data_IF_506968304022
#
_entry.id   IF_506968304022
#
_cell.length_a   1.000
_cell.length_b   1.000
_cell.length_c   1.000
_cell.angle_alpha   90.00
_cell.angle_beta   90.00
_cell.angle_gamma   90.00
#
_symmetry.space_group_name_H-M   'P 1'
#
loop_
_entity.id
_entity.type
_entity.pdbx_description
1 polymer ?
#
# COMPACT_ATOMS: atom_id res chain seq x y z
N UNK A 1 2.17 19.12 -13.44
CA UNK A 1 0.67 18.47 -12.65
C UNK A 1 -0.36 19.39 -13.20
N UNK A 2 -0.57 20.50 -12.73
CA UNK A 2 -2.03 21.62 -13.53
C UNK A 2 -2.00 21.91 -15.01
N UNK A 3 -0.93 21.62 -15.43
CA UNK A 3 -0.79 21.61 -17.19
C UNK A 3 -1.53 19.94 -17.35
N UNK A 4 -1.34 19.07 -17.05
CA UNK A 4 -1.68 17.51 -17.20
C UNK A 4 -3.10 17.82 -16.92
N UNK A 5 -3.68 17.76 -15.77
CA UNK A 5 -4.79 17.96 -15.04
C UNK A 5 -5.97 19.07 -16.32
N UNK A 6 -5.38 20.21 -16.48
CA UNK A 6 -6.03 20.92 -18.02
C UNK A 6 -6.56 20.70 -19.29
N UNK A 7 -4.88 20.08 -19.29
CA UNK A 7 -5.25 18.71 -20.56
C UNK A 7 -6.50 18.04 -20.88
N UNK A 8 -6.63 17.63 -19.91
CA UNK A 8 -8.14 16.68 -19.88
C UNK A 8 -9.39 17.82 -19.30
N UNK A 9 -9.35 18.13 -18.28
CA UNK A 9 -10.26 19.34 -17.78
C UNK A 9 -10.47 20.48 -19.23
N UNK A 10 -11.43 19.58 -20.59
CA UNK A 10 -11.78 20.11 -21.76
C UNK A 10 -12.90 21.22 -21.40
N UNK A 11 -13.50 21.44 -20.64
CA UNK A 11 -14.67 22.22 -20.20
C UNK A 11 -14.76 22.82 -19.20
N UNK A 12 -14.31 23.22 -18.44
CA UNK A 12 -13.70 24.72 -17.53
C UNK A 12 -14.47 24.78 -16.50
N UNK A 13 -15.25 23.29 -16.16
CA UNK A 13 -15.51 22.62 -14.64
C UNK A 13 -14.92 22.84 -13.75
N UNK A 14 -13.81 22.63 -13.91
CA UNK A 14 -12.39 22.34 -12.62
C UNK A 14 -12.66 20.95 -12.06
N UNK A 15 -12.75 19.87 -12.50
CA UNK A 15 -13.24 18.71 -12.55
C UNK A 15 -13.07 17.54 -13.78
N UNK A 16 -11.86 16.88 -13.57
CA UNK A 16 -12.08 15.47 -14.09
C UNK A 16 -13.09 14.56 -13.72
N UNK A 17 -13.62 13.65 -14.84
CA UNK A 17 -14.07 12.15 -14.16
C UNK A 17 -13.14 11.08 -14.05
N UNK A 18 -13.49 9.94 -13.15
CA UNK A 18 -12.70 8.85 -13.23
C UNK A 18 -12.15 8.40 -14.32
N UNK A 19 -12.80 7.96 -15.41
CA UNK A 19 -12.91 8.09 -16.78
C UNK A 19 -11.81 8.56 -17.41
N UNK A 20 -12.00 10.11 -17.50
CA UNK A 20 -10.57 10.61 -18.04
C UNK A 20 -9.42 10.48 -16.89
N UNK A 21 -9.60 10.38 -15.95
CA UNK A 21 -8.17 9.86 -14.88
C UNK A 21 -7.24 8.74 -15.49
N UNK A 22 -8.05 7.61 -15.73
CA UNK A 22 -7.72 6.35 -16.03
C UNK A 22 -7.26 6.40 -17.64
N UNK A 23 -8.12 7.24 -18.60
CA UNK A 23 -7.23 7.24 -19.82
C UNK A 23 -6.14 8.34 -19.73
N UNK A 24 -5.87 9.65 -18.78
CA UNK A 24 -4.61 9.87 -18.78
C UNK A 24 -3.57 8.92 -18.45
N UNK A 25 -3.81 8.32 -17.82
CA UNK A 25 -2.92 7.59 -16.90
C UNK A 25 -2.73 6.32 -18.22
N UNK A 26 -3.03 5.83 -18.90
CA UNK A 26 -3.42 4.73 -19.65
C UNK A 26 -3.46 3.36 -18.86
N UNK A 27 -4.38 3.50 -17.80
CA UNK A 27 -4.58 2.51 -17.10
C UNK A 27 -6.24 2.00 -17.43
N UNK A 28 -6.61 0.56 -17.08
CA UNK A 28 -8.01 0.03 -17.36
C UNK A 28 -8.34 0.13 -15.92
N UNK A 29 -9.77 0.25 -15.63
CA UNK A 29 -10.51 -0.13 -14.40
C UNK A 29 -10.62 -1.36 -14.48
N UNK A 30 -10.24 -1.93 -13.28
CA UNK A 30 -10.08 -3.31 -13.33
C UNK A 30 -10.28 -3.47 -11.92
N UNK A 31 -10.13 -4.59 -11.25
CA UNK A 31 -9.98 -4.80 -9.50
C UNK A 31 -8.80 -4.17 -8.88
N UNK A 32 -7.26 -4.24 -9.13
CA UNK A 32 -6.51 -3.85 -9.23
C UNK A 32 -6.84 -2.26 -9.16
N UNK A 33 -7.41 -1.70 -9.56
CA UNK A 33 -7.57 -0.11 -9.98
C UNK A 33 -9.19 0.11 -8.91
N UNK A 34 -9.98 -0.42 -8.46
CA UNK A 34 -11.19 -0.51 -7.58
C UNK A 34 -11.11 0.66 -7.09
N UNK A 35 -10.30 0.31 -5.66
CA UNK A 35 -9.78 0.50 -4.70
C UNK A 35 -9.28 1.62 -4.79
N UNK A 36 -8.52 1.88 -5.75
CA UNK A 36 -7.33 3.12 -5.48
C UNK A 36 -7.71 4.37 -5.23
N UNK A 37 -8.54 5.01 -5.07
CA UNK A 37 -9.25 6.11 -4.42
C UNK A 37 -9.28 5.94 -2.99
N UNK A 38 -10.46 5.01 -2.97
CA UNK A 38 -10.51 4.58 -1.30
C UNK A 38 -8.70 4.62 -0.44
N UNK A 39 -7.77 3.69 -1.28
CA UNK A 39 -7.07 4.06 -0.24
C UNK A 39 -6.06 5.10 -0.24
N UNK A 40 -5.97 5.59 -0.74
CA UNK A 40 -5.54 7.51 -0.81
C UNK A 40 -6.75 7.65 0.04
N UNK A 41 -7.45 7.54 0.74
CA UNK A 41 -7.91 8.59 1.43
C UNK A 41 -9.38 9.67 0.64
N UNK A 42 -10.01 8.79 -0.19
CA UNK A 42 -10.47 9.98 -1.40
C UNK A 42 -12.10 8.88 -0.88
N UNK A 43 -13.18 9.76 -1.15
CA UNK A 43 -14.49 9.12 -1.35
C UNK A 43 -14.61 7.70 -2.04
N UNK A 44 -15.49 6.56 -1.57
CA UNK A 44 -15.50 5.15 -2.12
C UNK A 44 -16.11 5.26 -3.43
N UNK A 45 -17.16 6.50 -3.92
CA UNK A 45 -18.30 6.52 -4.73
C UNK A 45 -17.68 7.64 -5.67
N UNK A 46 -16.30 8.33 -5.64
CA UNK A 46 -15.92 9.29 -6.37
C UNK A 46 -15.61 9.29 -7.63
N UNK A 47 -16.80 10.66 -8.03
CA UNK A 47 -17.36 10.13 -9.51
C UNK A 47 -16.38 11.49 -10.45
N UNK A 48 -15.64 12.25 -9.56
CA UNK A 48 -15.03 13.60 -10.05
C UNK A 48 -14.18 14.42 -8.97
N UNK A 49 -12.66 14.37 -10.09
CA UNK A 49 -11.34 14.69 -9.14
C UNK A 49 -11.75 16.07 -9.42
N UNK A 50 -11.04 16.86 -8.39
CA UNK A 50 -10.62 18.74 -8.50
C UNK A 50 -9.28 17.97 -8.64
N UNK A 51 -8.54 19.15 -8.89
CA UNK A 51 -7.22 19.34 -8.91
C UNK A 51 -6.54 18.74 -7.96
N UNK A 52 -6.71 19.15 -6.49
CA UNK A 52 -6.18 18.65 -5.15
C UNK A 52 -6.37 17.23 -5.20
N UNK A 53 -7.51 16.51 -5.26
CA UNK A 53 -7.73 15.21 -5.50
C UNK A 53 -7.05 14.43 -6.30
N UNK A 54 -6.31 15.20 -7.39
CA UNK A 54 -5.68 14.63 -8.88
C UNK A 54 -3.81 14.46 -8.50
N UNK A 55 -3.89 15.57 -7.67
CA UNK A 55 -2.23 15.97 -7.70
C UNK A 55 -2.46 14.72 -5.80
N UNK A 56 -2.83 14.62 -5.10
CA UNK A 56 -3.13 13.76 -4.35
C UNK A 56 -2.88 12.35 -4.97
N UNK A 57 -3.71 11.72 -5.71
CA UNK A 57 -3.53 10.07 -6.83
C UNK A 57 -1.90 10.45 -7.06
N UNK A 58 -2.01 10.69 -7.81
CA UNK A 58 -0.48 11.21 -8.66
C UNK A 58 0.95 11.37 -7.62
N UNK A 59 0.61 12.11 -6.71
CA UNK A 59 1.73 12.05 -6.05
C UNK A 59 2.35 10.75 -5.14
N UNK A 60 0.63 10.15 -4.43
CA UNK A 60 0.91 9.12 -3.56
C UNK A 60 1.29 8.09 -4.69
N UNK A 61 0.86 7.49 -5.72
CA UNK A 61 1.23 6.38 -6.31
C UNK A 61 2.74 6.18 -7.02
N UNK A 62 2.95 7.79 -7.58
CA UNK A 62 4.27 7.82 -7.97
C UNK A 62 5.14 7.71 -7.57
N UNK A 63 5.11 7.86 -6.03
CA UNK A 63 6.15 7.59 -4.68
C UNK A 63 6.02 6.28 -4.16
N UNK A 64 4.81 5.31 -4.42
CA UNK A 64 4.89 3.74 -3.59
C UNK A 64 6.24 3.13 -4.07
N UNK A 65 6.53 2.68 -3.04
CA UNK A 65 7.56 1.69 -3.45
C UNK A 65 6.95 0.34 -3.95
N UNK A 66 8.05 -0.55 -4.34
CA UNK A 66 7.82 -1.88 -4.45
C UNK A 66 6.18 -3.03 -3.30
N UNK A 67 7.11 -2.36 -2.44
CA UNK A 67 5.83 -2.98 -1.33
C UNK A 67 5.14 -2.63 -1.01
N UNK A 68 4.99 -1.28 -0.97
CA UNK A 68 3.61 -0.38 -1.02
C UNK A 68 2.78 -0.98 -1.97
N UNK A 69 2.89 -0.54 -3.22
CA UNK A 69 2.35 -1.30 -4.47
C UNK A 69 2.00 -2.90 -4.23
N UNK A 70 2.65 -3.90 -3.79
CA UNK A 70 2.22 -5.20 -3.16
C UNK A 70 1.18 -5.09 -2.57
N UNK A 71 1.65 -4.28 -0.95
CA UNK A 71 0.29 -4.44 -0.33
C UNK A 71 -0.70 -3.97 -0.75
N UNK A 72 -0.77 -2.73 -1.35
CA UNK A 72 -2.06 -2.50 -1.59
C UNK A 72 -2.83 -3.47 -2.68
N UNK A 73 -1.99 -4.13 -3.47
CA UNK A 73 -2.35 -5.00 -4.50
C UNK A 73 -3.33 -6.34 -3.76
N UNK A 74 -2.33 -6.49 -2.69
CA UNK A 74 -2.74 -7.76 -1.76
C UNK A 74 -4.13 -7.18 -1.65
N UNK A 75 -4.24 -6.24 -0.85
CA UNK A 75 -6.03 -5.70 0.17
C UNK A 75 -6.40 -5.98 -1.17
N UNK A 76 -6.34 -5.53 -2.64
CA UNK A 76 -7.56 -5.45 -3.78
C UNK A 76 -8.27 -6.70 -3.52
N UNK A 77 -6.91 -7.76 -3.59
CA UNK A 77 -8.16 -9.44 -4.13
C UNK A 77 -7.80 -10.44 -2.77
N UNK A 78 -7.84 -9.98 -1.30
CA UNK A 78 -7.84 -9.99 -0.43
C UNK A 78 -9.57 -9.49 0.05
N UNK A 79 -10.59 -10.22 -0.68
CA UNK A 79 -11.98 -9.63 -0.23
C UNK A 79 -12.36 -9.99 0.76
N UNK A 80 -12.22 -10.79 1.36
CA UNK A 80 -12.92 -11.67 2.70
C UNK A 80 -11.94 -10.58 4.12
N UNK A 81 -10.78 -10.04 3.90
CA UNK A 81 -9.98 -9.02 4.78
C UNK A 81 -9.22 -10.19 5.82
N UNK A 82 -9.22 -11.44 5.26
CA UNK A 82 -8.62 -12.76 6.25
C UNK A 82 -7.12 -12.31 6.33
N UNK A 83 -6.60 -11.74 6.05
CA UNK A 83 -5.07 -11.31 5.87
C UNK A 83 -4.22 -12.75 5.07
N UNK A 84 -4.92 -13.63 4.40
CA UNK A 84 -4.47 -14.31 3.40
C UNK A 84 -5.34 -14.42 2.32
N UNK A 85 -4.85 -15.22 1.33
CA UNK A 85 -5.46 -15.10 -0.05
C UNK A 85 -5.90 -16.44 -0.14
N UNK A 86 -6.85 -16.84 -0.46
CA UNK A 86 -7.71 -18.33 -0.81
C UNK A 86 -6.86 -18.76 -2.61
N UNK A 87 -7.24 -19.80 -2.69
CA UNK A 87 -6.53 -20.44 -3.90
C UNK A 87 -7.62 -19.40 -5.27
N UNK A 88 -8.62 -18.59 -4.76
CA UNK A 88 -9.74 -18.15 -6.01
C UNK A 88 -9.50 -16.70 -5.96
N UNK A 89 -9.18 -16.28 -4.88
CA UNK A 89 -8.42 -14.44 -5.00
C UNK A 89 -6.99 -14.74 -5.34
N UNK A 90 -6.02 -15.83 -4.85
CA UNK A 90 -4.94 -15.88 -5.54
C UNK A 90 -5.05 -15.99 -6.86
N UNK A 91 -5.62 -16.68 -7.56
CA UNK A 91 -6.24 -16.88 -9.40
C UNK A 91 -6.45 -15.23 -9.61
N UNK A 92 -7.70 -14.92 -8.78
CA UNK A 92 -7.95 -13.99 -9.27
C UNK A 92 -7.01 -12.91 -9.09
N UNK A 93 -6.17 -12.64 -8.43
CA UNK A 93 -4.95 -11.74 -8.53
C UNK A 93 -4.17 -11.85 -9.44
N UNK A 94 -3.95 -13.48 -9.82
CA UNK A 94 -2.81 -13.56 -11.36
C UNK A 94 -4.21 -12.70 -12.77
N UNK A 95 -4.93 -13.59 -13.23
CA UNK A 95 -5.56 -12.65 -13.35
C UNK A 95 -6.24 -11.05 -13.90
N UNK A 96 -6.17 -10.45 -13.17
CA UNK A 96 -5.74 -9.56 -12.94
C UNK A 96 -4.62 -7.92 -12.82
N UNK A 97 -3.27 -9.71 -12.91
CA UNK A 97 -2.21 -8.88 -13.56
C UNK A 97 -2.08 -8.63 -14.85
N UNK A 98 -2.75 -9.59 -15.26
CA UNK A 98 -2.78 -9.90 -17.14
C UNK A 98 -3.79 -8.61 -17.85
N UNK A 99 -3.16 -7.66 -17.56
CA UNK A 99 -3.77 -6.13 -18.24
C UNK A 99 -4.31 -6.99 -19.70
N UNK A 100 -5.35 -6.71 -20.71
CA UNK A 100 -5.39 -7.25 -21.95
C UNK A 100 -4.76 -6.39 -23.33
N UNK A 101 -3.40 -5.26 -22.33
CA UNK A 101 -2.27 -4.90 -23.23
C UNK A 101 -1.00 -5.83 -22.95
N UNK A 102 -1.49 -6.97 -22.14
CA UNK A 102 -0.04 -7.20 -21.60
C UNK A 102 0.15 -8.98 -21.64
N UNK A 103 -0.48 -9.18 -23.03
CA UNK A 103 -0.49 -10.94 -23.62
C UNK A 103 1.17 -10.98 -22.99
N UNK A 104 1.97 -10.79 -22.98
CA UNK A 104 3.58 -10.91 -23.00
C UNK A 104 3.59 -11.93 -21.55
N UNK A 105 2.95 -11.23 -20.04
CA UNK A 105 3.53 -11.94 -18.96
C UNK A 105 2.57 -12.88 -18.28
N UNK A 106 1.39 -13.68 -19.63
CA UNK A 106 0.45 -14.61 -18.79
C UNK A 106 1.36 -15.75 -18.35
N UNK A 107 2.01 -16.15 -19.00
CA UNK A 107 3.21 -17.59 -18.91
C UNK A 107 4.20 -17.32 -17.66
N UNK A 108 4.48 -15.85 -17.42
CA UNK A 108 5.46 -15.83 -16.59
C UNK A 108 4.26 -15.76 -15.06
N UNK A 109 3.10 -14.82 -15.33
CA UNK A 109 2.18 -14.79 -13.78
C UNK A 109 1.57 -16.12 -13.66
N UNK A 110 1.21 -17.40 -14.39
CA UNK A 110 1.02 -18.60 -14.16
C UNK A 110 1.61 -19.67 -13.69
N UNK A 111 3.39 -19.52 -13.84
CA UNK A 111 4.29 -19.88 -13.56
C UNK A 111 4.29 -19.40 -12.31
N UNK A 112 4.15 -18.61 -11.49
CA UNK A 112 4.36 -17.53 -10.80
C UNK A 112 3.30 -18.19 -9.50
N UNK A 113 1.76 -18.22 -9.72
CA UNK A 113 1.13 -18.80 -9.34
C UNK A 113 1.13 -20.29 -8.81
N UNK A 114 1.61 -20.74 -9.93
CA UNK A 114 1.68 -22.64 -9.67
C UNK A 114 2.93 -22.90 -8.67
N UNK A 115 3.97 -21.72 -8.82
CA UNK A 115 5.44 -22.05 -7.67
C UNK A 115 5.06 -21.52 -6.25
N UNK A 116 3.86 -20.41 -6.16
CA UNK A 116 2.78 -19.85 -4.85
C UNK A 116 2.43 -20.89 -4.02
N UNK A 117 1.39 -21.64 -5.00
CA UNK A 117 0.88 -22.83 -4.43
C UNK A 117 1.45 -24.10 -3.75
N UNK A 118 2.86 -24.29 -5.30
CA UNK A 118 3.30 -25.38 -4.31
C UNK A 118 3.92 -25.26 -2.88
N UNK A 119 4.84 -23.93 -2.92
CA UNK A 119 5.37 -23.54 -1.86
C UNK A 119 4.53 -23.94 -0.86
N UNK A 120 3.29 -23.35 -0.52
CA UNK A 120 2.00 -23.32 0.49
C UNK A 120 2.11 -24.88 0.78
N UNK A 121 1.62 -25.83 -0.20
CA UNK A 121 1.30 -26.85 -0.07
C UNK A 121 2.15 -27.94 0.21
N UNK A 122 4.04 -27.42 0.06
CA UNK A 122 5.36 -28.10 0.93
C UNK A 122 5.10 -27.60 2.09
N UNK A 123 4.68 -26.58 2.86
CA UNK A 123 4.65 -25.83 4.32
C UNK A 123 3.51 -26.55 4.94
N UNK A 124 2.41 -27.34 4.21
CA UNK A 124 1.32 -27.80 5.13
C UNK A 124 1.82 -29.46 4.66
N UNK A 125 2.27 -29.77 4.11
CA UNK A 125 2.74 -31.48 3.83
C UNK A 125 3.40 -32.02 4.23
N UNK A 126 4.63 -31.53 5.23
CA UNK A 126 5.52 -31.58 6.15
C UNK A 126 4.68 -31.54 7.59
N UNK A 127 3.54 -30.92 7.85
CA UNK A 127 3.13 -31.09 8.79
C UNK A 127 1.63 -32.38 8.74
N UNK A 128 1.36 -32.96 7.68
CA UNK A 128 0.51 -33.98 7.60
C UNK A 128 1.09 -35.83 7.15
N UNK A 129 0.86 -36.23 7.90
CA UNK A 129 1.82 -37.19 7.98
C UNK A 129 1.11 -38.45 7.49
N UNK A 130 -0.23 -38.42 7.43
CA UNK A 130 -1.29 -39.23 7.27
C UNK A 130 -2.37 -38.48 5.94
N UNK A 131 -2.47 -37.99 5.21
CA UNK A 131 -3.54 -37.21 4.64
C UNK A 131 -3.39 -38.14 3.02
N UNK A 132 -5.00 -38.29 2.57
CA UNK A 132 -5.51 -38.89 1.24
C UNK A 132 -4.77 -37.99 -0.12
N UNK A 133 -4.37 -38.32 -0.94
CA UNK A 133 -3.71 -38.06 -1.86
C UNK A 133 -4.86 -36.89 -2.89
N UNK A 134 -4.20 -35.78 -2.59
CA UNK A 134 -4.53 -34.33 -3.03
C UNK A 134 -4.82 -33.92 -4.33
N UNK A 135 -5.85 -33.89 -5.18
CA UNK A 135 -6.07 -33.74 -6.62
C UNK A 135 -5.44 -32.03 -7.12
N UNK A 136 -4.96 -31.67 -8.00
CA UNK A 136 -4.47 -30.28 -8.31
C UNK A 136 -5.37 -29.39 -7.87
N UNK A 137 -6.84 -30.03 -8.03
CA UNK A 137 -7.99 -28.84 -7.52
C UNK A 137 -7.85 -28.80 -6.73
N UNK A 138 -8.09 -29.92 -5.42
CA UNK A 138 -7.80 -29.39 -3.95
C UNK A 138 -6.94 -29.03 -3.24
N UNK A 139 -5.66 -28.91 -4.19
CA UNK A 139 -4.42 -28.13 -3.76
C UNK A 139 -4.50 -27.20 -4.00
N UNK A 140 -4.76 -26.57 -4.82
CA UNK A 140 -4.82 -24.90 -5.34
C UNK A 140 -6.40 -24.44 -4.35
N UNK A 141 -7.25 -25.10 -4.26
CA UNK A 141 -8.68 -24.70 -3.31
C UNK A 141 -8.26 -24.68 -1.92
N UNK A 142 -7.47 -25.43 -1.42
CA UNK A 142 -6.55 -25.33 0.11
C UNK A 142 -5.40 -24.31 -0.17
N UNK A 143 -5.20 -23.85 -1.22
CA UNK A 143 -3.86 -23.21 -0.80
C UNK A 143 -4.17 -21.32 0.18
N UNK A 144 -3.15 -21.16 0.61
CA UNK A 144 -3.26 -20.07 1.72
C UNK A 144 -1.81 -19.17 1.25
N UNK A 145 -1.96 -18.23 0.94
CA UNK A 145 -0.97 -17.18 0.56
C UNK A 145 -0.89 -16.01 1.43
N UNK A 146 -0.04 -15.21 1.90
CA UNK A 146 -0.08 -14.50 2.75
C UNK A 146 0.76 -13.34 2.58
N UNK A 147 0.96 -12.06 2.56
CA UNK A 147 1.64 -11.17 2.26
C UNK A 147 3.36 -11.24 1.80
N UNK A 148 3.78 -12.13 2.97
CA UNK A 148 5.07 -12.56 2.84
C UNK A 148 5.49 -13.18 1.71
N UNK A 149 4.47 -14.44 1.59
CA UNK A 149 4.54 -15.23 0.36
C UNK A 149 4.37 -14.77 -1.21
N UNK A 150 3.58 -13.46 -0.89
CA UNK A 150 3.16 -12.66 -2.06
C UNK A 150 4.70 -11.80 -2.66
N UNK A 151 5.47 -11.05 -1.36
CA UNK A 151 6.57 -11.01 -1.20
C UNK A 151 7.86 -11.34 -1.84
N UNK A 152 8.03 -12.57 -1.41
CA UNK A 152 8.90 -13.56 -2.19
C UNK A 152 8.94 -13.93 -3.27
N UNK A 153 7.57 -14.25 -3.92
CA UNK A 153 7.12 -14.68 -5.31
C UNK A 153 7.44 -13.25 -5.97
N UNK A 154 7.25 -12.08 -5.61
CA UNK A 154 7.28 -10.76 -6.58
C UNK A 154 9.17 -10.54 -6.58
N UNK A 155 9.98 -11.27 -5.74
CA UNK A 155 11.29 -11.49 -5.98
C UNK A 155 11.94 -12.28 -7.55
N UNK A 156 11.23 -13.27 -6.86
CA UNK A 156 11.43 -14.45 -7.73
C UNK A 156 11.56 -14.41 -9.09
N UNK A 157 9.80 -14.01 -9.31
CA UNK A 157 9.25 -13.79 -10.28
C UNK A 157 9.22 -12.36 -10.75
N UNK A 158 9.68 -11.74 -10.72
CA UNK A 158 9.74 -9.66 -10.75
C UNK A 158 8.81 -9.74 -12.42
N UNK A 159 8.65 -10.77 -13.43
CA UNK A 159 8.53 -9.92 -14.37
C UNK A 159 6.83 -10.62 -14.37
N UNK A 160 5.96 -11.48 -13.80
CA UNK A 160 4.79 -11.06 -13.47
C UNK A 160 4.22 -10.50 -12.63
N UNK A 161 4.89 -9.82 -11.77
CA UNK A 161 4.40 -8.72 -10.84
C UNK A 161 5.06 -7.52 -11.74
N UNK A 162 5.31 -7.37 -12.21
CA UNK A 162 5.98 -5.78 -13.37
C UNK A 162 4.58 -5.10 -13.64
N UNK A 163 2.79 -5.41 -14.00
CA UNK A 163 2.07 -5.17 -14.29
C UNK A 163 2.14 -3.71 -13.26
N UNK A 164 2.58 -4.22 -11.73
CA UNK A 164 2.49 -3.20 -10.54
C UNK A 164 3.20 -2.16 -10.90
N UNK A 165 4.36 -2.17 -11.18
CA UNK A 165 5.23 -1.28 -11.44
C UNK A 165 4.80 -0.57 -13.21
N UNK A 166 4.28 -1.12 -13.60
CA UNK A 166 3.60 -0.32 -14.81
C UNK A 166 2.42 1.08 -14.52
N UNK A 167 1.53 0.44 -13.21
CA UNK A 167 0.72 1.29 -13.23
C UNK A 167 1.53 2.45 -12.73
N UNK A 168 2.17 2.39 -11.57
CA UNK A 168 2.83 3.30 -11.16
C UNK A 168 3.57 4.07 -11.99
N UNK A 169 4.47 3.78 -13.06
CA UNK A 169 5.25 4.19 -14.32
C UNK A 169 4.09 5.12 -15.16
N UNK A 170 3.16 4.59 -15.48
CA UNK A 170 2.01 5.49 -15.65
C UNK A 170 1.58 6.74 -15.30
N UNK A 171 1.39 6.61 -14.00
CA UNK A 171 1.13 7.89 -12.85
C UNK A 171 2.41 8.86 -13.30
N UNK A 172 3.53 8.02 -13.29
CA UNK A 172 4.78 9.12 -13.31
C UNK A 172 5.01 9.76 -14.52
N UNK A 173 4.85 8.94 -15.43
CA UNK A 173 4.66 9.76 -16.78
C UNK A 173 3.92 10.90 -17.48
N UNK A 174 2.81 10.41 -16.64
CA UNK A 174 1.22 11.36 -17.07
C UNK A 174 1.63 12.92 -16.38
N UNK A 175 2.51 13.01 -15.60
CA UNK A 175 2.39 14.27 -14.97
C UNK A 175 3.68 15.00 -14.76
N UNK A 176 4.98 14.76 -14.53
CA UNK A 176 6.12 15.38 -14.12
C UNK A 176 7.63 14.75 -14.66
N UNK A 177 7.45 13.52 -15.20
CA UNK A 177 8.14 11.96 -15.63
C UNK A 177 9.11 11.82 -14.62
N UNK A 178 9.28 10.41 -15.33
CA UNK A 178 10.18 9.17 -14.09
C UNK A 178 11.48 10.12 -13.36
N UNK A 179 12.09 10.99 -14.14
CA UNK A 179 13.54 11.35 -13.37
C UNK A 179 13.17 12.52 -11.92
N UNK A 180 11.79 13.58 -11.96
CA UNK A 180 11.19 13.98 -10.96
C UNK A 180 10.33 12.80 -10.10
N UNK A 181 10.17 11.88 -10.39
CA UNK A 181 9.31 11.12 -9.21
C UNK A 181 10.38 10.23 -8.84
N UNK A 182 11.70 9.64 -9.73
CA UNK A 182 12.66 8.93 -8.89
C UNK A 182 13.21 10.37 -7.74
N UNK A 183 13.62 11.22 -7.85
CA UNK A 183 13.93 12.13 -6.78
C UNK A 183 13.41 12.41 -5.39
N UNK A 184 11.70 12.75 -6.02
CA UNK A 184 10.80 12.61 -4.89
C UNK A 184 10.73 11.06 -4.09
N UNK A 185 10.71 10.22 -4.59
CA UNK A 185 10.71 8.88 -4.13
C UNK A 185 11.80 8.84 -3.14
N UNK A 186 13.13 8.93 -3.83
CA UNK A 186 14.79 9.04 -2.96
C UNK A 186 14.21 9.93 -1.51
N UNK A 187 13.36 10.79 -1.83
CA UNK A 187 13.45 12.08 -0.56
C UNK A 187 12.79 11.52 0.34
N UNK A 188 11.53 10.49 -0.13
CA UNK A 188 10.62 10.18 0.54
C UNK A 188 11.18 9.08 1.13
N UNK A 189 12.36 8.04 0.93
CA UNK A 189 13.38 7.20 1.42
C UNK A 189 13.98 7.57 2.64
N UNK A 190 14.45 8.82 2.57
CA UNK A 190 15.49 9.76 3.10
C UNK A 190 14.65 10.20 4.51
N UNK A 191 13.37 10.44 4.20
CA UNK A 191 12.57 10.83 5.42
C UNK A 191 12.56 9.49 6.46
N UNK A 192 11.89 8.37 5.80
CA UNK A 192 11.63 7.47 6.68
C UNK A 192 13.26 6.88 7.40
N UNK A 193 14.48 6.78 6.76
CA UNK A 193 15.64 6.67 7.21
C UNK A 193 15.65 7.63 8.51
N UNK A 194 15.70 9.03 8.38
CA UNK A 194 15.79 9.77 9.97
C UNK A 194 14.68 9.57 10.90
N UNK A 195 13.45 9.31 10.43
CA UNK A 195 12.39 8.96 11.54
C UNK A 195 12.62 7.35 11.91
N UNK A 196 13.17 6.42 11.63
CA UNK A 196 14.33 5.80 11.90
C UNK A 196 14.97 5.77 12.91
N UNK A 197 15.80 6.78 12.31
CA UNK A 197 16.82 7.35 13.62
C UNK A 197 16.09 8.06 14.75
N UNK A 198 15.51 8.70 14.33
CA UNK A 198 14.46 9.08 16.07
C UNK A 198 13.91 8.45 16.61
N UNK A 199 13.10 7.11 16.33
CA UNK A 199 12.73 6.15 17.13
C UNK A 199 14.15 5.59 17.95
N UNK A 200 15.25 5.60 17.45
CA UNK A 200 16.24 4.63 17.96
C UNK A 200 16.87 5.67 19.42
N UNK A 201 16.92 7.18 18.59
CA UNK A 201 17.52 8.03 19.37
C UNK A 201 16.62 8.95 20.19
N UNK A 202 15.74 8.35 20.67
CA UNK A 202 14.84 9.44 21.38
C UNK A 202 14.62 11.00 20.81
N UNK A 203 14.10 10.51 19.55
CA UNK A 203 13.64 12.12 18.65
C UNK A 203 14.31 12.89 18.90
N UNK A 204 15.95 12.11 18.55
CA UNK A 204 17.04 13.22 18.48
C UNK A 204 17.26 12.87 16.85
N UNK A 205 17.85 14.35 16.41
CA UNK A 205 17.32 13.88 14.79
C UNK A 205 19.31 13.98 14.44
N UNK A 206 19.35 13.71 13.57
CA UNK A 206 20.99 13.31 12.78
C UNK A 206 21.20 14.62 12.77
N UNK A 207 22.41 14.61 12.50
CA UNK A 207 23.31 15.86 12.57
C UNK A 207 23.52 16.35 10.79
N UNK A 208 23.05 17.65 10.87
CA UNK A 208 23.11 18.56 9.42
C UNK A 208 24.16 19.44 9.71
N UNK A 209 24.71 19.53 8.51
CA UNK A 209 25.95 20.46 8.40
C UNK A 209 25.52 21.83 8.36
N UNK A 210 26.22 22.88 9.00
CA UNK A 210 26.01 24.44 9.49
C UNK A 210 25.88 24.85 7.72
N UNK A 211 26.77 24.82 6.95
CA UNK A 211 27.05 25.14 5.80
C UNK A 211 25.76 25.07 5.05
N UNK A 212 25.59 23.56 5.05
CA UNK A 212 24.42 23.30 4.41
C UNK A 212 23.06 24.12 4.66
N UNK A 213 23.07 24.62 5.69
CA UNK A 213 21.65 25.54 6.06
C UNK A 213 21.95 26.66 5.44
N UNK A 214 23.08 27.04 5.65
CA UNK A 214 23.38 28.97 4.46
C UNK A 214 23.43 28.57 3.47
N UNK A 215 23.57 27.07 2.72
CA UNK A 215 23.00 27.37 1.13
C UNK A 215 21.79 27.02 1.21
N UNK A 216 21.15 26.06 1.68
CA UNK A 216 19.43 25.91 1.81
C UNK A 216 19.10 26.89 1.72
N UNK A 217 19.55 28.02 2.86
CA UNK A 217 18.58 29.43 2.79
C UNK A 217 18.78 30.31 1.50
N UNK A 218 19.84 30.09 0.95
CA UNK A 218 20.07 31.39 -0.43
C UNK A 218 19.97 30.97 -1.70
N UNK A 219 19.88 29.16 -1.92
CA UNK A 219 19.60 28.76 -2.78
C UNK A 219 18.40 27.47 -2.40
N UNK A 220 16.99 27.80 -3.05
CA UNK A 220 15.84 26.85 -2.67
C UNK A 220 15.69 26.11 -3.99
N UNK A 221 16.36 25.89 -4.87
CA UNK A 221 16.57 25.04 -5.87
C UNK A 221 17.73 24.18 -5.43
N UNK A 222 18.70 24.35 -4.26
CA UNK A 222 19.88 23.15 -4.26
C UNK A 222 19.28 22.09 -3.90
N UNK A 223 20.31 21.21 -3.38
CA UNK A 223 20.31 19.90 -2.74
C UNK A 223 20.39 20.03 -1.53
N UNK A 224 21.24 21.34 -1.00
CA UNK A 224 21.06 21.42 0.57
C UNK A 224 19.73 22.11 1.00
N UNK A 225 19.32 22.58 0.16
CA UNK A 225 17.44 22.80 0.87
C UNK A 225 16.37 21.75 0.64
N UNK A 226 16.66 20.61 -0.19
CA UNK A 226 15.85 18.76 -0.55
C UNK A 226 16.06 18.39 0.70
N UNK A 227 17.45 18.81 1.71
CA UNK A 227 17.74 18.13 2.44
C UNK A 227 17.62 18.26 3.48
N UNK A 228 17.69 19.61 3.81
CA UNK A 228 16.54 20.63 4.80
C UNK A 228 15.05 20.43 5.08
N UNK A 229 14.51 20.27 3.73
CA UNK A 229 13.35 20.03 3.62
C UNK A 229 13.20 18.11 4.13
N UNK A 230 13.80 17.24 3.81
CA UNK A 230 13.03 16.00 4.28
C UNK A 230 13.69 15.86 6.06
N UNK A 231 14.51 16.91 6.31
CA UNK A 231 15.04 16.59 8.07
C UNK A 231 13.40 17.53 8.55
N UNK A 232 12.78 18.21 8.14
CA UNK A 232 11.97 18.99 8.60
C UNK A 232 10.60 17.87 8.50
N UNK A 233 10.02 17.40 7.36
CA UNK A 233 9.05 16.76 6.45
C UNK A 233 9.36 15.61 8.00
N UNK A 234 10.70 14.81 8.46
CA UNK A 234 10.85 13.34 9.29
C UNK A 234 10.43 13.84 10.59
N UNK A 235 10.68 15.33 10.81
CA UNK A 235 10.61 15.95 12.17
C UNK A 235 8.58 15.60 12.78
N UNK A 236 7.77 16.38 11.24
CA UNK A 236 6.24 16.27 11.39
C UNK A 236 6.04 14.64 11.07
N UNK A 237 6.39 13.87 10.11
CA UNK A 237 6.36 12.24 10.09
C UNK A 237 6.81 12.21 11.47
N UNK A 238 7.16 11.85 12.34
CA UNK A 238 7.77 11.06 13.57
C UNK A 238 6.55 11.75 14.88
N UNK A 239 6.86 13.07 14.60
CA UNK A 239 5.07 13.52 15.62
C UNK A 239 3.98 13.19 15.11
N UNK A 240 3.71 13.31 14.18
CA UNK A 240 2.48 12.60 13.64
C UNK A 240 2.42 10.98 13.72
N UNK A 241 3.29 10.20 14.05
CA UNK A 241 3.27 8.64 14.41
C UNK A 241 3.04 8.41 15.60
N UNK A 242 4.19 9.51 16.27
CA UNK A 242 3.76 9.53 17.99
C UNK A 242 2.21 9.92 18.84
N UNK A 243 1.56 10.88 17.66
CA UNK A 243 0.09 11.12 17.93
C UNK A 243 -0.65 10.06 17.66
N UNK A 244 -0.53 8.94 16.62
CA UNK A 244 -1.23 8.33 16.19
C UNK A 244 -0.79 7.03 17.32
N UNK A 245 0.53 6.81 17.91
CA UNK A 245 0.69 5.63 18.58
C UNK A 245 -0.21 5.71 19.75
N UNK A 246 -0.19 7.14 20.12
CA UNK A 246 -1.26 7.63 21.69
C UNK A 246 -2.24 7.59 21.71
N UNK A 247 -3.08 7.55 20.72
CA UNK A 247 -4.33 7.86 20.24
C UNK A 247 -4.50 5.79 20.43
N UNK A 248 -3.98 5.02 19.82
CA UNK A 248 -4.28 3.79 19.34
C UNK A 248 -4.35 3.21 20.80
N UNK A 249 -3.03 3.39 22.19
CA UNK A 249 -2.59 3.14 23.22
C UNK A 249 -4.10 3.78 24.41
N UNK A 250 -4.49 4.98 23.75
CA UNK A 250 -5.55 5.17 24.54
C UNK A 250 -6.91 4.32 24.07
N UNK A 251 -7.18 4.23 22.87
CA UNK A 251 -8.28 3.30 22.16
C UNK A 251 -8.21 2.02 23.27
N UNK A 252 -6.74 1.15 22.86
CA UNK A 252 -6.82 0.10 23.45
C UNK A 252 -6.98 -0.34 25.25
N UNK A 253 -6.86 1.18 26.13
CA UNK A 253 -6.80 1.09 27.14
C UNK A 253 -8.85 1.45 27.77
N UNK A 254 -9.14 1.96 26.45
CA UNK A 254 -10.63 2.16 26.70
C UNK A 254 -11.22 1.29 26.40
N UNK A 255 -10.87 0.36 25.55
CA UNK A 255 -11.38 -0.85 24.94
C UNK A 255 -11.65 -2.56 26.40
N UNK A 256 -10.21 -2.03 26.75
CA UNK A 256 -9.37 -2.95 28.38
C UNK A 256 -10.56 -3.08 29.27
N UNK A 257 -10.85 -1.32 29.63
CA UNK A 257 -11.72 -1.28 31.08
C UNK A 257 -13.20 -1.22 30.83
N UNK A 258 -13.61 -1.51 29.62
CA UNK A 258 -14.56 -1.61 29.04
C UNK A 258 -14.95 -3.36 29.11
N UNK A 259 -14.02 -3.80 28.70
CA UNK A 259 -14.52 -5.74 28.76
C UNK A 259 -14.00 -5.97 30.35
N UNK A 260 -13.28 -5.05 30.92
CA UNK A 260 -13.53 -5.60 32.35
C UNK A 260 -14.73 -5.59 33.14
N UNK A 261 -15.30 -4.00 32.68
CA UNK A 261 -16.55 -3.81 33.60
C UNK A 261 -17.65 -4.59 32.70
N UNK A 262 -17.84 -5.14 31.50
CA UNK A 262 -18.44 -5.87 31.58
C UNK A 262 -18.36 -7.56 32.07
N UNK A 263 -17.35 -7.80 32.32
CA UNK A 263 -17.12 -9.25 32.58
C UNK A 263 -17.94 -9.11 34.32
N UNK A 264 -17.44 -8.11 35.01
CA UNK A 264 -17.58 -7.91 36.11
C UNK A 264 -19.11 -7.69 36.20
N UNK A 265 -19.60 -6.97 35.55
CA UNK A 265 -21.38 -7.06 35.26
C UNK A 265 -22.13 -8.71 35.26
N UNK A 266 -21.88 -8.98 34.53
CA UNK A 266 -21.71 -10.85 33.85
C UNK A 266 -21.75 -11.51 35.48
N UNK A 267 -20.38 -11.45 36.21
CA UNK A 267 -20.07 -11.91 37.57
C UNK A 267 -21.17 -11.88 38.04
N UNK A 268 -21.48 -10.43 38.52
CA UNK A 268 -22.61 -9.94 39.47
C UNK A 268 -24.03 -10.68 38.96
N UNK A 269 -24.48 -10.53 38.16
CA UNK A 269 -25.45 -10.56 37.42
C UNK A 269 -25.44 -12.49 37.71
N UNK A 270 -24.57 -13.12 37.52
CA UNK A 270 -25.14 -14.20 38.26
C UNK A 270 -24.78 -14.88 39.56
N UNK A 271 -24.01 -13.84 40.20
CA UNK A 271 -23.74 -13.86 41.77
C UNK A 271 -25.54 -13.47 42.06
N UNK A 272 -26.25 -12.58 41.04
CA UNK A 272 -27.48 -11.96 42.21
C UNK A 272 -28.57 -13.33 41.81
N UNK A 273 -28.57 -14.04 40.41
CA UNK A 273 -28.96 -15.43 40.07
C UNK A 273 -28.69 -16.36 40.95
N UNK A 274 -27.82 -16.73 41.56
CA UNK A 274 -27.69 -18.07 42.19
C UNK A 274 -28.30 -17.91 43.74
N UNK A 275 -28.16 -16.53 44.47
CA UNK A 275 -29.39 -16.48 45.87
C UNK A 275 -30.73 -17.16 45.94
N UNK A 276 -30.87 -18.06 46.83
CA UNK A 276 -31.94 -18.97 46.57
C UNK A 276 -32.90 -18.40 47.64
#
# INVERSE_FOLDING_TARGET
MHRAFKREEQLGTGEITVGEFFTMVHEQQRQLTKGLFEELGLARDIRRLRFDDFVLCVATVATWSKSELLHYAFKQFDVDESGVMDGRELRAFCEGLKNDSSFYFAKNVNTAREKLILRDHNRHHYNDTYGEPQTDDDIEANTLVDLEDLAKGSTEFQVAFYPLLQLQQNMRACALGESFWAGVAQRRQEVEVIVHFMRLHKGKLPSFSILNRIIAYFMPFSQANAQLVVHKLAILKFAEEERIRQEQAHARAEANSLAMAGIQEEEEAQADASKP
#
